data_IF_157282050204
#
_entry.id   IF_157282050204
#
_cell.length_a   1.000
_cell.length_b   1.000
_cell.length_c   1.000
_cell.angle_alpha   90.00
_cell.angle_beta   90.00
_cell.angle_gamma   90.00
#
_symmetry.space_group_name_H-M   'P 1'
#
loop_
_entity.id
_entity.type
_entity.pdbx_description
1 polymer ?
#
# COMPACT_ATOMS: atom_id res chain seq x y z
N UNK A 1 -5.90 13.70 -20.86
CA UNK A 1 -4.71 13.77 -20.48
C UNK A 1 -5.33 13.19 -19.10
N UNK A 2 -4.06 12.31 -18.01
CA UNK A 2 -4.43 11.20 -16.87
C UNK A 2 -4.55 12.67 -16.10
N UNK A 3 -3.62 13.49 -15.39
CA UNK A 3 -3.48 14.20 -14.47
C UNK A 3 -4.10 15.96 -15.33
N UNK A 4 -4.40 16.62 -13.61
CA UNK A 4 -4.61 17.97 -13.83
C UNK A 4 -2.94 18.59 -13.86
N UNK A 5 -3.02 19.27 -14.52
CA UNK A 5 -1.52 20.45 -14.60
C UNK A 5 -1.63 21.32 -13.42
N UNK A 6 -0.58 20.74 -13.10
CA UNK A 6 0.36 20.88 -11.35
C UNK A 6 0.75 23.16 -11.84
N UNK A 7 -0.68 24.00 -11.30
CA UNK A 7 -0.40 25.02 -11.06
C UNK A 7 0.23 25.58 -9.48
N UNK A 8 -0.22 24.75 -8.67
CA UNK A 8 0.12 24.58 -7.13
C UNK A 8 1.80 25.56 -6.86
N UNK A 9 1.30 26.53 -5.94
CA UNK A 9 3.00 26.93 -5.51
C UNK A 9 3.87 25.74 -5.17
N UNK A 10 5.30 25.82 -5.50
CA UNK A 10 6.26 25.01 -4.61
C UNK A 10 6.85 25.68 -3.56
N UNK A 11 7.13 24.89 -2.90
CA UNK A 11 7.81 25.16 -1.42
C UNK A 11 9.21 26.26 -1.80
N UNK A 12 8.96 27.58 -0.72
CA UNK A 12 10.03 28.45 -0.77
C UNK A 12 11.13 28.37 0.53
N UNK A 13 12.33 28.10 0.70
CA UNK A 13 13.14 27.77 1.38
C UNK A 13 13.45 28.82 2.36
N UNK A 14 12.78 28.02 3.76
CA UNK A 14 12.76 29.16 5.16
C UNK A 14 11.56 29.77 5.44
N UNK A 15 10.35 29.27 4.23
CA UNK A 15 9.04 29.43 4.63
C UNK A 15 8.32 28.47 5.65
N UNK A 16 7.87 28.39 6.90
CA UNK A 16 7.40 27.97 7.64
C UNK A 16 6.63 26.85 7.19
N UNK A 17 6.03 25.61 7.50
CA UNK A 17 4.91 24.90 6.91
C UNK A 17 4.20 24.66 7.90
N UNK A 18 3.18 24.87 7.87
CA UNK A 18 1.69 24.79 8.92
C UNK A 18 0.55 23.62 8.86
N UNK A 19 0.18 22.70 9.69
CA UNK A 19 -0.12 21.95 9.28
C UNK A 19 -1.93 22.51 9.93
N UNK A 20 -3.00 22.68 9.17
CA UNK A 20 -4.20 23.07 9.43
C UNK A 20 -5.05 21.81 10.08
N UNK A 21 -4.79 21.62 11.36
CA UNK A 21 -5.02 20.83 12.56
C UNK A 21 -6.50 20.29 12.69
N UNK A 22 -7.09 21.81 12.75
CA UNK A 22 -8.49 21.51 13.14
C UNK A 22 -9.06 21.28 11.86
N UNK A 23 -8.93 21.83 10.76
CA UNK A 23 -9.76 21.58 8.97
C UNK A 23 -9.08 20.49 8.99
N UNK A 24 -8.07 19.67 8.81
CA UNK A 24 -8.16 18.28 8.88
C UNK A 24 -8.92 17.52 9.22
N UNK A 25 -9.21 17.66 11.10
CA UNK A 25 -10.11 17.10 11.92
C UNK A 25 -11.30 16.87 11.53
N UNK A 26 -11.67 18.21 10.98
CA UNK A 26 -13.46 18.14 10.58
C UNK A 26 -13.47 17.63 9.43
N UNK A 27 -12.60 17.44 8.17
CA UNK A 27 -12.37 17.07 6.84
C UNK A 27 -12.67 15.65 6.87
N UNK A 28 -12.09 14.76 8.08
CA UNK A 28 -12.02 13.33 8.09
C UNK A 28 -13.04 12.86 8.86
N UNK A 29 -13.36 13.82 10.12
CA UNK A 29 -15.12 13.62 10.33
C UNK A 29 -16.14 13.12 9.75
N UNK A 30 -16.27 14.51 8.33
CA UNK A 30 -17.00 14.48 7.64
C UNK A 30 -17.24 13.59 6.82
N UNK A 31 -15.78 12.92 6.04
CA UNK A 31 -15.64 11.50 5.24
C UNK A 31 -15.96 10.67 5.99
N UNK A 32 -15.56 10.11 7.22
CA UNK A 32 -16.23 9.04 8.35
C UNK A 32 -17.84 8.87 7.89
N UNK A 33 -18.21 10.34 8.23
CA UNK A 33 -19.82 10.13 8.05
C UNK A 33 -20.27 10.02 6.38
N UNK A 34 -20.27 10.62 5.65
CA UNK A 34 -20.15 10.16 4.44
C UNK A 34 -20.17 8.85 3.96
N UNK A 35 -18.82 8.33 4.67
CA UNK A 35 -18.62 6.50 4.32
C UNK A 35 -19.73 5.67 4.81
N UNK A 36 -20.06 5.78 6.27
CA UNK A 36 -20.86 5.27 7.13
C UNK A 36 -22.44 5.41 6.55
N UNK A 37 -22.58 5.95 5.86
CA UNK A 37 -24.07 6.93 5.30
C UNK A 37 -24.10 5.83 3.93
N UNK A 38 -23.38 5.96 3.05
CA UNK A 38 -23.32 5.40 1.96
C UNK A 38 -22.55 3.35 1.84
N UNK A 39 -21.99 3.04 2.84
CA UNK A 39 -21.69 1.87 3.10
C UNK A 39 -21.92 1.33 4.23
N UNK A 40 -23.56 0.67 4.53
CA UNK A 40 -24.01 0.21 5.18
C UNK A 40 -22.89 -1.08 6.19
N UNK A 41 -22.91 -0.72 7.69
CA UNK A 41 -22.38 -1.88 8.32
C UNK A 41 -23.34 -3.38 8.12
N UNK A 42 -22.63 -4.89 8.03
CA UNK A 42 -23.10 -5.67 8.23
C UNK A 42 -23.86 -5.85 6.53
N UNK A 43 -24.05 -5.28 5.61
CA UNK A 43 -24.56 -5.69 3.90
C UNK A 43 -23.43 -6.38 3.31
N UNK A 44 -23.34 -7.77 3.39
CA UNK A 44 -22.75 -8.64 2.94
C UNK A 44 -22.35 -7.95 1.25
N UNK A 45 -23.09 -7.02 0.22
CA UNK A 45 -22.21 -7.22 -0.97
C UNK A 45 -21.49 -5.64 -0.46
N UNK A 46 -21.14 -5.36 0.43
CA UNK A 46 -20.21 -4.77 0.91
C UNK A 46 -19.17 -4.86 1.21
N UNK A 47 -19.18 -6.05 1.60
CA UNK A 47 -17.62 -6.66 2.10
C UNK A 47 -17.02 -7.83 1.10
N UNK A 48 -17.30 -7.63 -0.31
CA UNK A 48 -16.45 -8.39 -1.49
C UNK A 48 -15.02 -7.38 -2.13
N UNK A 49 -14.12 -8.10 -1.85
CA UNK A 49 -12.89 -7.23 -2.19
C UNK A 49 -12.28 -6.77 -1.24
N UNK A 50 -12.24 -7.60 0.20
CA UNK A 50 -11.58 -7.16 1.27
C UNK A 50 -11.10 -5.86 1.55
N UNK A 51 -9.69 -5.82 2.01
CA UNK A 51 -9.37 -4.17 2.33
C UNK A 51 -9.34 -3.19 1.25
N UNK A 52 -9.13 -3.86 -0.04
CA UNK A 52 -9.18 -3.23 -1.32
C UNK A 52 -10.37 -2.22 -1.25
N UNK A 53 -11.16 -2.55 -1.93
CA UNK A 53 -12.47 -2.00 -2.07
C UNK A 53 -13.67 -2.52 -1.30
N UNK A 54 -13.06 -3.04 -0.70
CA UNK A 54 -14.66 -3.68 0.84
C UNK A 54 -14.54 -3.19 1.94
N UNK A 55 -15.42 -4.01 2.43
CA UNK A 55 -15.49 -3.26 3.93
C UNK A 55 -14.76 -3.18 5.18
N UNK A 56 -13.85 -4.44 4.81
CA UNK A 56 -12.53 -4.74 5.64
C UNK A 56 -11.65 -3.25 5.62
N UNK A 57 -11.84 -2.75 4.46
CA UNK A 57 -10.50 -1.52 4.18
C UNK A 57 -11.41 -0.46 5.16
N UNK A 58 -12.97 -0.46 5.10
CA UNK A 58 -13.44 0.77 5.63
C UNK A 58 -13.61 0.48 7.66
N UNK A 59 -13.25 -0.56 7.74
CA UNK A 59 -12.67 -0.89 9.16
C UNK A 59 -11.26 -0.55 9.79
N UNK A 60 -10.43 -1.01 8.95
CA UNK A 60 -9.19 -0.58 8.91
C UNK A 60 -9.06 0.63 8.69
N UNK A 61 -9.83 1.44 7.86
CA UNK A 61 -9.51 2.85 7.82
C UNK A 61 -9.93 3.61 9.30
N UNK A 62 -11.14 3.21 9.87
CA UNK A 62 -11.49 3.54 11.37
C UNK A 62 -10.68 3.41 12.17
N UNK A 63 -10.28 2.06 11.90
CA UNK A 63 -9.05 1.61 12.91
C UNK A 63 -7.93 2.70 13.13
N UNK A 64 -7.01 2.74 11.70
CA UNK A 64 -5.88 3.64 11.11
C UNK A 64 -6.12 5.07 12.45
N UNK A 65 -7.53 5.87 11.79
CA UNK A 65 -7.97 7.27 12.43
C UNK A 65 -7.36 7.45 13.58
N UNK A 66 -8.31 5.88 14.64
CA UNK A 66 -8.87 5.84 15.88
C UNK A 66 -7.04 5.67 16.39
N UNK A 67 -6.06 5.17 15.48
CA UNK A 67 -4.62 4.69 16.33
C UNK A 67 -4.11 6.17 16.08
N UNK A 68 -3.72 7.01 15.69
CA UNK A 68 -3.02 8.58 15.55
C UNK A 68 -3.53 9.24 16.62
N UNK A 69 -4.36 8.91 17.64
CA UNK A 69 -4.72 9.61 18.73
C UNK A 69 -5.60 10.93 18.79
N UNK A 70 -5.74 11.34 17.47
CA UNK A 70 -5.74 12.84 16.92
C UNK A 70 -7.53 12.95 17.32
N UNK A 71 -8.27 12.53 17.26
CA UNK A 71 -9.63 11.58 17.47
C UNK A 71 -9.93 11.30 18.82
N UNK A 72 -9.87 11.98 20.05
CA UNK A 72 -10.59 11.40 21.23
C UNK A 72 -12.04 11.10 21.27
N UNK A 73 -12.56 12.30 20.54
CA UNK A 73 -14.12 12.49 21.28
C UNK A 73 -14.86 11.51 20.04
N UNK A 74 -14.53 11.00 18.92
CA UNK A 74 -15.07 9.89 18.04
C UNK A 74 -14.35 8.70 18.32
N UNK A 75 -13.30 8.69 18.79
CA UNK A 75 -12.70 7.28 19.21
C UNK A 75 -13.39 6.05 19.44
N UNK A 76 -14.56 5.77 20.17
CA UNK A 76 -15.71 5.15 20.81
C UNK A 76 -16.53 5.07 19.50
N UNK A 77 -16.51 6.04 18.76
CA UNK A 77 -17.93 5.81 17.89
C UNK A 77 -17.14 4.64 16.77
N UNK A 78 -15.85 5.35 15.83
CA UNK A 78 -15.31 5.20 15.14
C UNK A 78 -14.94 3.21 15.48
N UNK A 79 -14.55 3.17 16.89
CA UNK A 79 -14.22 1.68 17.12
C UNK A 79 -15.46 0.79 17.00
N UNK A 80 -16.46 1.51 17.28
CA UNK A 80 -17.89 0.89 17.23
C UNK A 80 -18.32 0.59 16.38
N UNK A 81 -17.95 1.54 14.80
CA UNK A 81 -17.95 1.07 13.58
C UNK A 81 -17.29 0.34 12.73
N UNK A 82 -16.10 0.43 13.58
CA UNK A 82 -14.93 -0.64 12.68
C UNK A 82 -15.21 -2.04 13.68
N UNK A 83 -15.89 -2.99 14.42
CA UNK A 83 -16.51 -3.31 14.69
C UNK A 83 -17.53 -3.92 13.81
N UNK A 84 -18.73 -3.04 13.80
CA UNK A 84 -19.69 -3.94 12.88
C UNK A 84 -19.63 -3.97 11.13
N UNK A 85 -18.51 -2.96 11.10
CA UNK A 85 -18.51 -3.81 9.41
C UNK A 85 -17.49 -4.89 9.99
N UNK A 86 -16.34 -5.46 10.91
CA UNK A 86 -15.78 -6.38 10.73
C UNK A 86 -16.64 -7.59 11.07
N UNK A 87 -17.41 -7.46 11.50
CA UNK A 87 -18.78 -8.67 12.05
C UNK A 87 -19.22 -9.10 10.82
N UNK A 88 -19.38 -7.60 9.55
CA UNK A 88 -19.97 -8.10 8.56
C UNK A 88 -18.97 -8.80 7.60
N UNK A 89 -17.69 -8.43 7.76
CA UNK A 89 -16.56 -9.21 7.00
C UNK A 89 -16.73 -10.92 7.40
N UNK A 90 -16.45 -11.03 8.83
CA UNK A 90 -16.48 -12.78 8.98
C UNK A 90 -17.55 -12.77 8.49
N UNK A 91 -18.68 -12.63 8.70
CA UNK A 91 -20.10 -13.47 8.01
C UNK A 91 -19.67 -13.65 6.32
N UNK A 92 -19.43 -12.84 5.77
CA UNK A 92 -19.26 -12.46 4.53
C UNK A 92 -17.97 -13.83 3.76
N UNK A 93 -16.89 -13.84 4.79
CA UNK A 93 -15.92 -14.79 4.48
C UNK A 93 -16.47 -16.65 4.79
N UNK A 94 -16.98 -16.42 6.29
CA UNK A 94 -17.39 -17.94 6.47
C UNK A 94 -18.49 -18.71 5.13
N UNK A 95 -19.41 -17.64 4.34
CA UNK A 95 -20.08 -17.86 3.06
C UNK A 95 -19.32 -18.16 1.90
N UNK A 96 -18.04 -17.54 1.98
CA UNK A 96 -17.62 -17.51 0.67
C UNK A 96 -16.45 -19.08 1.15
N UNK A 97 -16.59 -19.82 -0.89
CA UNK A 97 -15.62 -20.66 -0.78
C UNK A 97 -14.52 -20.24 -1.57
N UNK A 98 -14.20 -19.47 -1.68
CA UNK A 98 -13.35 -18.92 -2.83
C UNK A 98 -12.00 -18.91 -2.76
N UNK A 99 -11.01 -19.78 -2.99
CA UNK A 99 -9.51 -20.55 -3.48
C UNK A 99 -9.17 -19.16 -2.68
N UNK A 100 -9.23 -17.93 -3.46
CA UNK A 100 -8.56 -16.88 -3.03
C UNK A 100 -8.37 -16.23 -1.60
N UNK A 101 -8.60 -17.10 -0.64
CA UNK A 101 -8.98 -16.66 0.85
C UNK A 101 -7.48 -16.21 1.39
N UNK A 102 -6.45 -16.64 1.36
CA UNK A 102 -5.17 -16.37 0.88
C UNK A 102 -4.81 -14.69 0.58
N UNK A 103 -5.28 -14.23 0.05
CA UNK A 103 -5.48 -12.56 -0.24
C UNK A 103 -5.45 -11.87 0.52
N UNK A 104 -4.28 -11.29 1.02
CA UNK A 104 -4.25 -10.02 1.85
C UNK A 104 -5.20 -8.58 1.85
N UNK A 105 -5.16 -8.09 0.17
CA UNK A 105 -5.43 -7.03 -0.04
C UNK A 105 -7.08 -7.32 -0.26
N UNK A 106 -7.29 -8.29 -1.18
CA UNK A 106 -8.78 -9.02 -1.59
C UNK A 106 -9.64 -10.00 -0.98
N UNK A 107 -8.72 -10.57 0.10
CA UNK A 107 -9.34 -11.91 0.44
C UNK A 107 -9.37 -11.79 2.21
N UNK A 108 -9.98 -13.05 2.41
CA UNK A 108 -9.82 -13.32 4.12
C UNK A 108 -8.75 -13.37 5.12
N UNK A 109 -7.41 -13.21 4.42
CA UNK A 109 -6.56 -12.92 5.27
C UNK A 109 -6.56 -11.64 5.65
N UNK A 110 -6.79 -10.40 4.86
CA UNK A 110 -6.95 -8.82 5.09
C UNK A 110 -7.95 -9.08 6.67
N UNK A 111 -8.97 -9.65 6.08
CA UNK A 111 -10.19 -9.37 7.21
C UNK A 111 -9.71 -10.20 8.86
N UNK A 112 -8.85 -11.15 8.75
CA UNK A 112 -8.04 -11.58 9.88
C UNK A 112 -7.27 -10.59 10.41
N UNK A 113 -6.52 -10.05 9.57
CA UNK A 113 -5.45 -8.95 10.12
C UNK A 113 -6.28 -7.81 10.87
N UNK A 114 -7.11 -7.39 9.93
CA UNK A 114 -8.26 -6.10 10.94
C UNK A 114 -8.32 -7.00 12.03
N UNK A 115 -8.97 -8.25 12.21
CA UNK A 115 -9.88 -8.62 13.64
C UNK A 115 -8.39 -8.67 14.47
N UNK A 116 -7.28 -8.94 13.91
CA UNK A 116 -6.52 -9.07 15.14
C UNK A 116 -5.82 -7.47 15.79
N UNK A 117 -5.80 -6.67 14.93
CA UNK A 117 -5.84 -5.49 15.32
C UNK A 117 -6.58 -4.82 15.67
N UNK A 118 -7.63 -4.86 15.54
CA UNK A 118 -9.05 -4.71 16.65
C UNK A 118 -9.21 -5.12 17.72
N UNK A 119 -9.09 -6.20 17.91
CA UNK A 119 -9.12 -6.65 19.11
C UNK A 119 -7.98 -6.91 20.35
N UNK A 120 -6.86 -6.39 19.37
CA UNK A 120 -5.60 -6.18 20.72
C UNK A 120 -5.75 -4.62 20.68
N UNK A 121 -6.98 -3.88 20.51
CA UNK A 121 -6.95 -2.68 21.34
C UNK A 121 -7.27 -2.05 22.28
N UNK A 122 -8.04 -4.04 23.00
CA UNK A 122 -8.58 -3.71 24.52
C UNK A 122 -7.55 -4.76 24.86
N UNK A 123 -7.33 -4.37 26.64
CA UNK A 123 -6.42 -5.12 26.90
C UNK A 123 -7.12 -6.41 28.00
N UNK A 124 -7.99 -7.14 27.54
CA UNK A 124 -9.50 -7.37 28.10
C UNK A 124 -9.04 -8.99 28.09
N UNK A 125 -9.24 -10.10 28.49
CA UNK A 125 -8.85 -11.53 28.53
C UNK A 125 -9.66 -12.28 27.47
N UNK A 126 -10.96 -11.39 27.20
CA UNK A 126 -11.81 -11.71 25.97
C UNK A 126 -11.40 -11.62 24.81
N UNK A 127 -10.52 -10.17 24.21
CA UNK A 127 -10.43 -9.65 23.69
C UNK A 127 -9.05 -9.92 22.94
N UNK A 128 -7.94 -10.39 24.14
CA UNK A 128 -6.95 -11.26 23.69
C UNK A 128 -7.08 -12.64 23.53
N UNK A 129 -8.36 -13.42 23.56
CA UNK A 129 -8.76 -14.72 22.99
C UNK A 129 -8.52 -14.79 21.35
N UNK A 130 -9.95 -13.20 21.64
CA UNK A 130 -10.41 -12.88 20.03
C UNK A 130 -9.34 -12.47 19.30
N UNK A 131 -8.26 -12.12 19.42
CA UNK A 131 -6.94 -11.52 18.68
C UNK A 131 -6.26 -12.79 18.31
N UNK A 132 -6.12 -13.75 19.51
CA UNK A 132 -5.22 -14.87 19.10
C UNK A 132 -5.66 -16.03 17.90
N UNK A 133 -7.39 -16.18 18.03
CA UNK A 133 -8.00 -16.68 17.65
C UNK A 133 -7.87 -16.17 16.03
N UNK A 134 -8.06 -14.97 15.49
CA UNK A 134 -7.62 -14.27 14.33
C UNK A 134 -6.51 -14.37 14.03
N UNK A 135 -5.13 -14.27 14.68
CA UNK A 135 -3.87 -14.76 14.17
C UNK A 135 -3.81 -16.17 14.04
N UNK A 136 -4.66 -17.22 14.73
CA UNK A 136 -4.58 -18.70 14.06
C UNK A 136 -5.24 -18.58 13.15
N UNK A 137 -5.91 -17.80 12.57
CA UNK A 137 -6.92 -18.09 11.14
C UNK A 137 -6.24 -17.48 10.23
N UNK A 138 -5.30 -16.45 10.38
CA UNK A 138 -4.21 -15.57 9.36
C UNK A 138 -3.50 -16.73 9.40
N UNK A 139 -2.25 -17.45 10.33
CA UNK A 139 -1.77 -18.43 9.83
C UNK A 139 -1.95 -19.45 9.52
N UNK A 140 -3.55 -19.86 9.39
CA UNK A 140 -3.94 -21.31 8.49
C UNK A 140 -3.79 -21.13 7.08
N UNK A 141 -3.56 -19.64 6.58
CA UNK A 141 -3.61 -19.69 5.10
C UNK A 141 -1.94 -19.81 4.54
N UNK A 142 -0.90 -20.28 5.32
CA UNK A 142 0.31 -20.08 4.84
C UNK A 142 0.65 -21.54 3.98
N UNK A 143 -0.43 -22.74 4.27
CA UNK A 143 -0.31 -23.84 3.57
C UNK A 143 -0.75 -23.46 1.88
N UNK A 144 -1.78 -22.34 1.85
CA UNK A 144 -2.03 -22.23 0.93
C UNK A 144 -1.19 -21.39 -0.23
N UNK A 145 -0.25 -20.87 0.92
CA UNK A 145 0.86 -19.55 -0.27
C UNK A 145 2.13 -20.63 -0.25
N UNK A 146 2.63 -21.73 0.17
CA UNK A 146 3.72 -22.73 0.50
C UNK A 146 3.84 -23.51 -1.32
N UNK A 147 2.94 -23.87 -1.50
CA UNK A 147 3.28 -24.51 -3.31
C UNK A 147 3.86 -23.20 -4.14
N UNK A 148 5.04 -23.74 -4.95
CA UNK A 148 5.57 -22.76 -6.01
C UNK A 148 4.51 -22.06 -7.17
N UNK A 149 4.04 -23.02 -7.48
CA UNK A 149 2.39 -22.79 -8.48
C UNK A 149 1.35 -22.13 -7.52
N UNK A 150 1.41 -21.23 -6.92
CA UNK A 150 0.62 -20.90 -5.91
C UNK A 150 -0.33 -20.39 -7.21
N UNK A 151 -1.63 -20.02 -7.32
CA UNK A 151 -2.82 -19.72 -8.25
C UNK A 151 -2.57 -19.87 -9.32
N UNK A 152 -1.97 -21.29 -9.91
CA UNK A 152 -1.58 -21.86 -11.34
C UNK A 152 -1.29 -20.95 -12.51
N UNK A 153 -1.41 -20.75 -13.34
CA UNK A 153 -0.79 -20.09 -14.16
C UNK A 153 -0.64 -18.42 -14.21
N UNK A 154 -1.81 -18.03 -13.76
CA UNK A 154 -1.81 -16.67 -13.51
C UNK A 154 -0.99 -15.69 -12.65
N UNK A 155 0.11 -16.73 -12.10
CA UNK A 155 1.07 -15.93 -11.29
C UNK A 155 0.72 -15.75 -9.60
N UNK A 156 1.73 -15.46 -8.82
CA UNK A 156 1.65 -15.82 -8.13
C UNK A 156 2.14 -15.13 -6.53
N UNK A 157 2.61 -14.24 -6.70
CA UNK A 157 3.93 -13.78 -6.15
C UNK A 157 3.47 -11.96 -5.47
N UNK A 158 2.72 -11.46 -6.65
CA UNK A 158 2.36 -9.97 -6.45
C UNK A 158 1.45 -9.55 -4.80
N UNK A 159 1.29 -8.29 -4.74
CA UNK A 159 0.84 -7.34 -3.59
C UNK A 159 -0.74 -7.92 -3.37
N UNK A 160 -1.53 -8.03 -4.13
CA UNK A 160 -2.92 -8.30 -4.28
C UNK A 160 -3.26 -9.39 -3.88
N UNK A 161 -3.20 -9.90 -4.54
CA UNK A 161 -3.47 -11.58 -3.95
C UNK A 161 -2.52 -13.10 -4.52
N UNK A 162 -1.37 -12.41 -4.16
CA UNK A 162 0.09 -13.11 -4.08
C UNK A 162 0.43 -13.18 -2.84
N UNK A 163 1.99 -13.79 -3.03
CA UNK A 163 2.72 -14.23 -1.43
C UNK A 163 3.20 -13.01 -1.44
N UNK A 164 3.58 -11.93 -1.61
CA UNK A 164 4.08 -10.80 -1.32
C UNK A 164 2.92 -9.98 -0.50
N UNK A 165 1.45 -10.14 -0.66
CA UNK A 165 0.25 -9.77 -0.06
C UNK A 165 0.29 -10.26 1.01
N UNK A 166 0.31 -11.86 1.26
CA UNK A 166 0.30 -12.59 2.85
C UNK A 166 1.80 -12.36 3.40
N UNK A 167 2.75 -12.11 2.96
CA UNK A 167 3.90 -11.70 3.78
C UNK A 167 3.82 -10.13 4.43
N UNK A 168 2.78 -9.83 3.52
CA UNK A 168 2.64 -7.87 4.06
C UNK A 168 1.82 -8.10 5.51
N UNK A 169 0.96 -8.67 4.89
CA UNK A 169 -0.22 -9.00 6.35
C UNK A 169 0.60 -9.76 7.69
N UNK A 170 1.96 -10.58 7.59
CA UNK A 170 2.27 -11.38 8.31
C UNK A 170 3.54 -9.71 8.98
N UNK A 171 4.18 -9.43 8.45
CA UNK A 171 5.07 -7.71 8.50
C UNK A 171 4.25 -6.92 9.68
N UNK A 172 2.80 -6.47 9.03
CA UNK A 172 1.93 -5.92 9.71
C UNK A 172 1.40 -6.32 11.20
N UNK A 173 1.07 -7.47 11.27
CA UNK A 173 0.81 -8.01 12.74
C UNK A 173 1.83 -7.82 13.25
N UNK A 174 3.57 -8.49 13.30
CA UNK A 174 4.39 -8.37 14.09
C UNK A 174 4.88 -7.13 14.26
N UNK A 175 4.55 -6.14 13.55
CA UNK A 175 5.12 -4.73 13.42
C UNK A 175 4.18 -4.20 14.54
N UNK A 176 2.49 -4.17 14.17
CA UNK A 176 1.82 -3.84 15.12
C UNK A 176 1.54 -4.26 16.44
N UNK A 177 1.61 -5.82 16.57
CA UNK A 177 0.89 -6.31 17.67
C UNK A 177 2.18 -7.25 18.68
N UNK A 178 3.83 -6.74 18.21
CA UNK A 178 4.73 -7.33 18.91
C UNK A 178 5.08 -8.85 18.54
N UNK A 179 3.53 -9.72 18.27
CA UNK A 179 3.55 -10.99 18.25
C UNK A 179 3.57 -11.87 16.78
N UNK A 180 4.84 -12.86 16.52
CA UNK A 180 5.03 -13.42 15.62
C UNK A 180 3.62 -14.05 15.16
N UNK A 181 3.18 -14.30 13.73
CA UNK A 181 2.31 -14.91 13.26
C UNK A 181 2.67 -16.64 12.88
N UNK A 182 3.86 -16.58 12.32
CA UNK A 182 4.29 -17.60 11.77
C UNK A 182 5.83 -17.57 12.53
N UNK A 183 6.24 -19.13 12.63
CA UNK A 183 6.92 -19.99 13.07
C UNK A 183 8.57 -19.05 12.30
N UNK A 184 9.52 -19.12 12.99
CA UNK A 184 10.79 -18.14 11.42
C UNK A 184 11.10 -18.95 11.06
N UNK A 185 11.07 -20.56 10.99
CA UNK A 185 11.45 -21.34 10.04
C UNK A 185 10.08 -21.52 8.53
N UNK A 186 8.52 -21.26 9.27
CA UNK A 186 7.50 -21.00 8.00
C UNK A 186 8.20 -19.69 7.58
N UNK A 187 8.28 -19.11 8.30
CA UNK A 187 8.15 -17.25 7.27
C UNK A 187 9.58 -18.00 6.35
N UNK A 188 10.57 -18.11 6.79
CA UNK A 188 11.63 -17.91 6.02
C UNK A 188 11.48 -19.21 4.68
N UNK A 189 10.91 -20.30 5.10
CA UNK A 189 10.40 -21.25 3.90
C UNK A 189 9.47 -20.29 2.92
N UNK A 190 8.29 -19.54 3.20
CA UNK A 190 7.50 -19.02 2.60
C UNK A 190 8.70 -17.78 1.45
N UNK A 191 9.58 -17.07 2.51
CA UNK A 191 10.60 -15.84 1.43
C UNK A 191 11.43 -16.73 0.67
N UNK A 192 11.89 -17.75 0.92
CA UNK A 192 11.98 -19.02 -0.52
C UNK A 192 11.53 -19.13 -1.45
N UNK A 193 10.41 -19.53 -1.19
CA UNK A 193 9.42 -19.98 -2.11
C UNK A 193 9.24 -19.01 -3.52
N UNK A 194 9.55 -17.57 -2.66
CA UNK A 194 9.11 -16.11 -3.51
C UNK A 194 10.30 -16.03 -4.24
N UNK A 195 11.39 -16.08 -3.77
CA UNK A 195 12.84 -15.72 -4.31
C UNK A 195 13.18 -16.88 -5.46
N UNK A 196 12.72 -18.29 -4.94
CA UNK A 196 13.15 -19.57 -6.22
C UNK A 196 11.46 -19.08 -7.18
N UNK A 197 10.65 -18.92 -7.28
CA UNK A 197 9.47 -18.50 -8.13
C UNK A 197 10.38 -17.59 -8.89
N UNK A 198 10.61 -16.62 -8.67
CA UNK A 198 11.15 -15.23 -9.21
C UNK A 198 12.56 -16.31 -10.22
N UNK A 199 13.95 -16.63 -9.56
CA UNK A 199 14.87 -17.14 -10.15
C UNK A 199 13.93 -17.90 -11.33
N UNK A 200 12.90 -18.98 -10.82
CA UNK A 200 12.79 -20.09 -11.83
C UNK A 200 12.41 -19.21 -13.36
N UNK A 201 11.19 -17.95 -12.94
CA UNK A 201 10.84 -17.38 -13.89
C UNK A 201 12.04 -16.37 -14.90
N UNK A 202 12.89 -15.94 -14.18
CA UNK A 202 13.77 -14.64 -14.91
C UNK A 202 14.75 -16.09 -15.43
N UNK A 203 15.00 -17.06 -14.94
CA UNK A 203 15.47 -18.04 -15.89
C UNK A 203 14.80 -18.56 -17.25
N UNK A 204 13.80 -19.27 -17.27
CA UNK A 204 12.95 -19.44 -18.12
C UNK A 204 12.86 -18.53 -19.16
N UNK A 205 12.96 -17.01 -18.80
CA UNK A 205 12.47 -16.44 -19.70
C UNK A 205 13.33 -14.85 -19.94
N UNK A 206 14.68 -15.57 -19.96
CA UNK A 206 15.99 -15.25 -20.04
C UNK A 206 15.73 -13.63 -20.04
N UNK A 207 15.21 -12.77 -18.66
CA UNK A 207 15.10 -12.24 -18.03
C UNK A 207 16.57 -11.16 -17.23
N UNK A 208 16.50 -9.88 -17.91
CA UNK A 208 17.56 -9.19 -17.31
C UNK A 208 17.77 -8.86 -16.05
N UNK A 209 16.97 -9.31 -15.36
CA UNK A 209 16.70 -9.12 -13.56
C UNK A 209 16.68 -10.71 -12.96
N UNK A 210 17.93 -10.51 -12.03
CA UNK A 210 17.75 -11.96 -11.27
C UNK A 210 16.48 -12.44 -11.23
N UNK A 211 15.83 -11.38 -10.53
CA UNK A 211 14.26 -12.08 -9.98
C UNK A 211 13.15 -11.38 -11.01
N UNK A 212 12.10 -12.05 -11.51
CA UNK A 212 11.36 -10.90 -12.77
C UNK A 212 9.87 -12.27 -12.22
N UNK A 213 9.07 -11.58 -12.50
CA UNK A 213 7.63 -11.95 -12.17
C UNK A 213 6.70 -11.96 -12.67
N UNK A 214 5.77 -12.60 -13.28
CA UNK A 214 4.57 -12.26 -14.04
C UNK A 214 3.16 -12.13 -13.54
N UNK A 215 1.98 -11.52 -13.52
CA UNK A 215 0.70 -11.93 -13.35
C UNK A 215 -0.08 -11.84 -14.53
N UNK A 216 -0.88 -13.01 -14.46
CA UNK A 216 -1.83 -13.05 -16.16
C UNK A 216 -0.86 -12.47 -17.12
N UNK A 217 0.42 -13.28 -17.39
CA UNK A 217 0.95 -13.11 -18.25
C UNK A 217 2.25 -11.83 -18.59
N UNK A 218 2.05 -11.05 -17.77
CA UNK A 218 2.33 -9.16 -17.85
C UNK A 218 3.49 -9.45 -16.73
N UNK A 219 4.73 -9.21 -16.88
CA UNK A 219 6.00 -8.95 -16.01
C UNK A 219 5.73 -6.89 -16.01
N UNK A 220 4.46 -6.79 -14.59
CA UNK A 220 4.73 -5.82 -13.81
C UNK A 220 5.70 -5.49 -13.28
N UNK A 221 6.03 -3.80 -12.92
CA UNK A 221 7.01 -3.14 -12.53
C UNK A 221 6.19 -2.64 -11.32
N UNK A 222 5.09 -2.18 -11.28
CA UNK A 222 4.73 -1.27 -10.01
C UNK A 222 4.38 -2.16 -8.62
N UNK A 223 4.00 -1.13 -7.69
CA UNK A 223 3.84 -2.21 -6.14
C UNK A 223 2.55 -3.01 -6.11
N UNK A 224 1.60 -2.29 -7.17
CA UNK A 224 0.50 -3.62 -6.89
C UNK A 224 0.41 -5.08 -7.52
N UNK A 225 1.12 -4.99 -8.57
CA UNK A 225 1.02 -6.53 -9.41
C UNK A 225 2.62 -7.05 -9.42
N UNK A 226 3.41 -6.09 -9.32
CA UNK A 226 4.87 -5.91 -9.95
C UNK A 226 5.99 -6.26 -9.22
N UNK A 227 6.70 -6.27 -9.55
CA UNK A 227 8.89 -6.56 -9.43
C UNK A 227 8.61 -5.50 -7.75
N UNK A 228 8.32 -4.10 -7.92
CA UNK A 228 8.27 -3.33 -7.04
C UNK A 228 7.56 -3.98 -5.71
N UNK A 229 6.63 -4.63 -5.39
CA UNK A 229 5.72 -4.86 -4.51
C UNK A 229 6.48 -5.89 -4.16
N UNK A 230 6.72 -6.94 -4.46
CA UNK A 230 7.20 -8.01 -4.33
C UNK A 230 8.54 -7.93 -3.47
N UNK A 231 9.70 -7.22 -4.44
CA UNK A 231 10.47 -6.92 -3.25
C UNK A 231 10.74 -5.85 -2.37
N UNK A 232 9.80 -5.02 -2.00
CA UNK A 232 9.70 -4.39 -0.98
C UNK A 232 9.47 -5.24 0.20
N UNK A 233 8.40 -5.91 0.44
CA UNK A 233 7.78 -7.23 1.25
C UNK A 233 9.07 -7.60 1.51
N UNK A 234 10.15 -8.49 0.36
CA UNK A 234 11.14 -9.44 0.82
C UNK A 234 12.06 -8.60 2.00
N UNK A 235 12.04 -6.99 1.48
CA UNK A 235 13.17 -6.08 2.37
C UNK A 235 12.49 -6.05 3.80
N UNK A 236 11.16 -6.38 3.93
CA UNK A 236 10.83 -6.44 5.15
C UNK A 236 11.36 -7.38 6.13
N UNK A 237 12.16 -8.48 5.75
CA UNK A 237 12.22 -9.50 6.40
C UNK A 237 14.05 -9.50 6.65
N UNK A 238 14.90 -8.77 7.29
CA UNK A 238 16.26 -8.71 7.21
C UNK A 238 16.99 -9.70 7.54
N UNK A 239 16.11 -10.19 8.72
CA UNK A 239 16.95 -11.66 9.31
C UNK A 239 17.12 -13.07 7.78
N UNK A 240 15.72 -12.92 7.05
CA UNK A 240 16.17 -13.60 6.26
C UNK A 240 17.16 -13.26 5.11
N UNK A 241 16.82 -12.00 4.44
CA UNK A 241 18.11 -11.17 3.51
C UNK A 241 19.31 -11.65 3.78
N UNK A 242 20.06 -11.64 5.32
CA UNK A 242 20.70 -12.15 5.69
C UNK A 242 21.44 -13.71 6.12
N UNK A 243 20.09 -14.43 5.76
CA UNK A 243 20.64 -15.49 5.87
C UNK A 243 21.34 -16.44 4.97
N UNK A 244 21.34 -15.56 3.30
CA UNK A 244 22.13 -16.37 2.43
C UNK A 244 22.28 -14.87 1.43
N UNK A 245 24.13 -14.64 1.45
CA UNK A 245 24.47 -13.51 0.62
C UNK A 245 24.28 -13.98 -0.63
N UNK A 246 23.65 -14.74 -1.19
CA UNK A 246 23.10 -14.73 -2.81
C UNK A 246 21.46 -14.55 -2.96
N UNK A 247 21.27 -14.73 -2.37
CA UNK A 247 19.58 -14.16 -2.04
C UNK A 247 19.35 -12.95 -1.70
N UNK A 248 20.50 -11.90 -1.05
CA UNK A 248 20.66 -10.95 -1.00
C UNK A 248 20.79 -10.00 -2.21
N UNK A 249 22.09 -11.07 -3.03
CA UNK A 249 22.45 -10.02 -4.08
C UNK A 249 21.53 -9.87 -5.28
N UNK A 250 20.54 -11.49 -4.83
CA UNK A 250 19.33 -11.70 -6.46
C UNK A 250 18.51 -10.26 -6.13
N UNK A 251 18.13 -10.19 -4.95
CA UNK A 251 17.28 -9.00 -4.63
C UNK A 251 17.81 -8.08 -4.60
N UNK A 252 18.85 -7.82 -4.12
CA UNK A 252 19.64 -5.85 -5.02
C UNK A 252 19.76 -5.66 -6.18
N UNK A 253 20.48 -6.58 -7.04
CA UNK A 253 20.42 -6.59 -8.45
C UNK A 253 19.10 -5.98 -9.23
N UNK A 254 18.02 -6.89 -8.85
CA UNK A 254 16.62 -6.32 -9.14
C UNK A 254 16.04 -5.44 -8.77
N UNK A 255 16.47 -4.85 -7.21
CA UNK A 255 16.35 -3.13 -7.21
C UNK A 255 16.91 -2.53 -8.39
N UNK A 256 18.54 -2.74 -8.18
CA UNK A 256 19.10 -1.94 -9.21
C UNK A 256 18.29 -2.12 -10.74
N UNK A 257 18.11 -2.91 -11.23
CA UNK A 257 17.33 -3.17 -12.63
C UNK A 257 16.18 -2.41 -12.58
N UNK A 258 15.65 -2.01 -11.43
CA UNK A 258 13.84 -1.20 -11.29
C UNK A 258 14.85 0.36 -11.47
N UNK A 259 16.24 0.12 -11.01
CA UNK A 259 16.74 1.77 -10.95
C UNK A 259 16.80 1.94 -12.52
N UNK A 260 17.26 1.45 -13.19
CA UNK A 260 17.63 1.38 -14.87
C UNK A 260 16.37 1.43 -15.57
N UNK A 261 15.68 0.95 -15.12
CA UNK A 261 14.17 1.49 -15.80
C UNK A 261 13.41 2.45 -15.38
N UNK A 262 13.98 3.25 -14.55
CA UNK A 262 13.43 4.81 -14.49
C UNK A 262 13.70 5.92 -15.65
N UNK A 263 12.84 6.46 -16.14
CA UNK A 263 13.03 6.67 -17.43
C UNK A 263 13.84 8.34 -17.15
N UNK A 264 14.74 8.20 -18.26
CA UNK A 264 15.81 9.53 -18.37
C UNK A 264 15.23 10.50 -18.64
N UNK A 265 13.79 10.86 -19.11
CA UNK A 265 12.95 12.01 -19.09
C UNK A 265 11.84 11.76 -18.28
N UNK A 266 11.90 11.74 -16.81
CA UNK A 266 10.97 11.94 -16.04
C UNK A 266 11.03 11.87 -14.35
N UNK A 267 11.73 11.08 -13.53
CA UNK A 267 11.83 9.74 -13.81
C UNK A 267 11.04 8.74 -13.23
N UNK A 268 9.99 8.95 -14.20
CA UNK A 268 8.33 7.79 -13.98
C UNK A 268 9.04 6.27 -14.59
N UNK A 269 8.48 5.21 -13.82
CA UNK A 269 8.58 3.74 -14.16
C UNK A 269 7.91 3.35 -15.20
N UNK A 270 7.80 2.82 -16.05
CA UNK A 270 6.89 1.75 -16.95
C UNK A 270 6.07 0.95 -15.92
N UNK A 271 4.81 0.42 -16.28
CA UNK A 271 3.74 -0.15 -15.30
C UNK A 271 4.33 -1.59 -15.96
N UNK A 272 5.22 -1.97 -17.11
CA UNK A 272 5.43 -2.97 -17.37
C UNK A 272 6.47 -3.42 -18.28
N UNK A 273 7.33 -4.93 -18.06
CA UNK A 273 8.53 -4.45 -18.53
C UNK A 273 8.56 -4.37 -20.73
N UNK A 274 7.59 -4.82 -21.28
CA UNK A 274 7.69 -4.39 -22.78
C UNK A 274 7.04 -2.91 -22.45
N UNK A 275 6.52 -2.26 -21.88
CA UNK A 275 6.62 -0.59 -21.93
C UNK A 275 8.15 -0.01 -21.91
N UNK A 276 8.94 -1.12 -21.30
CA UNK A 276 10.38 -0.33 -21.50
C UNK A 276 11.12 0.27 -22.88
N UNK A 277 11.44 0.88 -23.16
CA UNK A 277 12.16 1.54 -24.59
C UNK A 277 11.31 1.53 -25.39
N UNK A 278 11.12 1.13 -26.65
CA UNK A 278 10.78 1.06 -27.84
C UNK A 278 9.16 1.08 -28.19
N UNK A 279 8.66 0.55 -27.19
CA UNK A 279 7.28 0.50 -26.79
C UNK A 279 6.67 1.17 -25.49
N UNK A 280 7.32 2.38 -25.30
CA UNK A 280 7.27 3.58 -24.49
C UNK A 280 5.99 3.98 -24.53
N UNK A 281 5.32 4.02 -23.35
CA UNK A 281 3.82 5.07 -23.01
C UNK A 281 3.77 6.21 -23.94
N UNK A 282 2.99 6.83 -24.36
CA UNK A 282 2.74 8.23 -24.40
C UNK A 282 3.07 9.06 -23.17
N UNK A 283 3.02 10.12 -22.76
CA UNK A 283 3.48 11.02 -21.63
C UNK A 283 2.22 11.39 -21.30
N UNK A 284 1.30 11.75 -22.28
CA UNK A 284 -0.32 12.27 -21.85
C UNK A 284 -1.10 10.99 -21.69
N UNK A 285 -0.40 9.75 -21.54
CA UNK A 285 -1.26 8.23 -21.25
C UNK A 285 -0.01 7.83 -19.68
N UNK A 286 1.23 8.37 -19.67
CA UNK A 286 1.71 7.80 -18.55
C UNK A 286 0.55 7.57 -17.30
N UNK A 287 1.21 6.37 -16.67
CA UNK A 287 0.51 5.96 -15.20
C UNK A 287 1.64 6.96 -14.39
N UNK A 288 1.11 7.19 -13.62
CA UNK A 288 1.83 7.93 -11.93
C UNK A 288 0.71 7.54 -10.64
N UNK A 289 0.41 6.35 -10.56
CA UNK A 289 0.16 5.67 -9.57
C UNK A 289 0.58 4.92 -8.59
N UNK A 290 -0.14 4.82 -7.24
CA UNK A 290 0.84 3.57 -6.80
C UNK A 290 0.60 2.07 -7.08
N UNK A 291 -0.42 2.13 -7.67
CA UNK A 291 -0.29 0.43 -8.18
C UNK A 291 1.07 0.21 -9.66
N UNK A 292 1.09 1.02 -9.92
CA UNK A 292 1.92 1.50 -11.84
C UNK A 292 2.53 2.52 -12.10
N UNK A 293 3.64 2.99 -11.67
CA UNK A 293 4.74 4.16 -11.72
C UNK A 293 5.51 4.14 -10.33
N UNK A 294 6.09 5.88 -10.95
CA UNK A 294 7.09 6.13 -9.75
C UNK A 294 6.64 6.37 -8.44
N UNK A 295 5.00 6.77 -8.00
CA UNK A 295 4.60 7.02 -6.46
C UNK A 295 4.40 5.71 -5.87
N UNK A 296 4.30 4.04 -6.73
CA UNK A 296 4.98 3.25 -6.20
C UNK A 296 5.99 2.34 -5.95
N UNK A 297 6.65 3.00 -6.96
CA UNK A 297 8.46 2.28 -6.98
C UNK A 297 8.95 2.92 -5.38
N UNK A 298 8.57 4.56 -5.33
CA UNK A 298 9.08 5.20 -4.38
C UNK A 298 9.59 4.25 -3.10
N UNK A 299 8.79 3.73 -2.83
CA UNK A 299 8.64 3.12 -1.53
C UNK A 299 9.87 1.69 -1.27
N UNK A 300 9.77 0.92 -2.48
CA UNK A 300 10.90 0.13 -2.62
C UNK A 300 12.32 0.66 -3.07
N UNK A 301 12.03 1.80 -3.27
CA UNK A 301 13.57 2.38 -3.39
C UNK A 301 13.85 3.42 -1.75
N UNK A 302 13.01 3.47 -1.51
CA UNK A 302 13.26 4.22 0.40
C UNK A 302 13.62 2.85 0.99
N UNK A 303 13.18 2.08 0.89
CA UNK A 303 13.59 1.00 1.51
C UNK A 303 14.90 0.14 1.24
N UNK A 304 15.30 0.10 0.22
CA UNK A 304 16.29 -0.06 -0.26
C UNK A 304 17.74 0.81 -0.13
N UNK A 305 17.17 2.10 0.31
CA UNK A 305 18.15 3.85 0.27
C UNK A 305 18.37 2.57 2.26
N UNK A 306 16.94 2.68 3.06
CA UNK A 306 17.55 2.58 4.52
C UNK A 306 18.43 0.98 4.49
N UNK A 307 18.12 0.07 4.16
CA UNK A 307 18.90 -0.92 4.01
C UNK A 307 20.48 -0.94 3.88
N UNK A 308 20.61 -0.69 2.30
CA UNK A 308 21.58 -0.20 1.72
C UNK A 308 22.78 0.93 2.07
N UNK A 309 22.53 1.99 2.64
CA UNK A 309 22.26 3.12 2.68
C UNK A 309 23.27 3.81 0.91
N UNK A 310 22.69 3.20 -0.02
CA UNK A 310 23.19 3.81 -1.24
C UNK A 310 22.83 4.78 -2.07
N UNK A 311 23.46 6.11 -1.87
CA UNK A 311 22.84 7.40 -2.51
C UNK A 311 21.90 7.04 -3.64
N UNK A 312 22.08 6.27 -4.66
CA UNK A 312 21.75 6.09 -5.43
C UNK A 312 20.23 5.41 -5.77
N UNK A 313 19.92 4.91 -4.70
CA UNK A 313 18.33 4.53 -4.31
C UNK A 313 17.92 6.16 -3.88
N UNK A 314 18.51 6.72 -2.72
CA UNK A 314 17.88 8.14 -2.11
C UNK A 314 17.36 9.15 -3.66
N UNK A 315 18.48 9.05 -4.64
CA UNK A 315 17.96 10.04 -5.89
C UNK A 315 17.20 9.63 -6.78
N UNK A 316 16.91 8.01 -6.81
CA UNK A 316 15.78 7.74 -7.72
C UNK A 316 14.52 7.46 -6.67
N UNK A 317 14.10 8.02 -5.37
CA UNK A 317 12.99 8.38 -4.77
C UNK A 317 12.83 9.51 -4.98
N UNK A 318 13.55 11.14 -4.96
CA UNK A 318 13.31 12.07 -4.92
C UNK A 318 13.13 12.45 -6.54
N UNK A 319 13.43 11.94 -7.96
CA UNK A 319 13.24 11.40 -9.21
C UNK A 319 11.32 11.20 -8.86
N UNK A 320 11.56 10.20 -8.40
CA UNK A 320 9.71 9.62 -8.16
C UNK A 320 8.93 10.97 -7.48
N UNK A 321 9.23 11.43 -6.79
CA UNK A 321 8.78 12.59 -5.98
C UNK A 321 8.98 13.73 -7.15
N UNK A 322 9.65 14.17 -7.74
CA UNK A 322 9.23 15.46 -8.77
C UNK A 322 8.35 15.12 -10.18
N UNK A 323 8.44 13.71 -10.44
CA UNK A 323 7.23 12.99 -11.48
C UNK A 323 6.35 13.33 -10.34
N UNK A 324 5.80 12.90 -9.61
CA UNK A 324 4.54 12.91 -8.39
C UNK A 324 4.12 14.25 -8.26
N UNK A 325 4.97 15.22 -8.20
CA UNK A 325 4.69 16.80 -8.20
C UNK A 325 4.20 17.07 -9.34
N UNK A 326 5.22 16.47 -10.32
CA UNK A 326 4.41 17.19 -12.02
C UNK A 326 3.27 16.85 -12.36
N UNK A 327 2.82 15.56 -12.02
CA UNK A 327 1.67 14.70 -12.72
C UNK A 327 0.75 14.14 -12.22
N UNK A 328 1.21 13.84 -10.48
CA UNK A 328 0.31 12.93 -9.41
C UNK A 328 -0.82 13.57 -8.90
N UNK A 329 -1.45 14.51 -9.31
CA UNK A 329 -2.20 15.10 -9.47
C UNK A 329 -4.00 14.58 -10.24
N UNK A 330 -4.23 13.30 -10.15
CA UNK A 330 -4.80 12.61 -10.78
C UNK A 330 -6.40 12.75 -11.22
N UNK A 331 -6.61 12.65 -12.43
CA UNK A 331 -8.17 13.02 -12.59
C UNK A 331 -8.92 11.88 -12.56
N UNK A 332 -8.58 10.71 -12.00
CA UNK A 332 -9.30 9.77 -11.63
C UNK A 332 -9.72 9.48 -10.23
N UNK A 333 -9.21 10.05 -9.55
CA UNK A 333 -9.93 10.62 -8.01
C UNK A 333 -9.26 10.56 -6.71
N UNK A 334 -9.93 10.65 -5.53
CA UNK A 334 -9.13 10.98 -4.49
C UNK A 334 -7.93 10.03 -3.65
N UNK A 335 -8.68 8.68 -4.29
CA UNK A 335 -7.97 7.56 -3.60
C UNK A 335 -6.42 7.17 -3.34
N UNK A 336 -6.22 6.03 -2.81
CA UNK A 336 -4.66 5.74 -2.53
C UNK A 336 -3.88 5.13 -3.62
N UNK A 337 -5.25 3.58 -4.63
CA UNK A 337 -4.40 3.18 -5.32
C UNK A 337 -3.51 3.76 -6.55
N UNK A 338 -4.12 5.20 -7.04
CA UNK A 338 -4.44 5.84 -8.12
C UNK A 338 -4.75 7.01 -7.71
N UNK A 339 -4.86 7.56 -7.01
CA UNK A 339 -5.64 8.71 -6.85
C UNK A 339 -4.69 9.70 -6.06
N UNK A 340 -5.31 11.28 -5.65
CA UNK A 340 -4.43 12.03 -5.39
C UNK A 340 -3.85 11.79 -3.98
N UNK A 341 -5.00 11.32 -3.07
CA UNK A 341 -4.34 10.90 -1.47
C UNK A 341 -2.84 9.87 -1.89
N UNK A 342 -3.09 8.97 -2.80
CA UNK A 342 -1.65 7.87 -2.78
C UNK A 342 -0.69 8.71 -3.72
N UNK A 343 -0.94 10.10 -4.48
CA UNK A 343 0.29 10.54 -4.49
C UNK A 343 0.95 11.44 -3.23
N UNK A 344 -0.07 12.23 -2.42
CA UNK A 344 0.51 12.74 -1.02
C UNK A 344 1.42 11.91 -0.33
N UNK A 345 0.92 10.27 -0.18
CA UNK A 345 1.66 9.82 0.76
C UNK A 345 3.30 9.57 0.12
N UNK A 346 3.70 9.87 -1.45
CA UNK A 346 4.98 10.04 -1.32
C UNK A 346 5.84 10.90 -0.87
N UNK A 347 4.82 12.04 -0.69
CA UNK A 347 5.55 13.09 -0.06
C UNK A 347 5.59 12.80 1.10
N UNK A 348 4.73 12.58 2.20
CA UNK A 348 4.87 12.00 3.77
C UNK A 348 6.23 10.85 3.67
N UNK A 349 6.25 9.95 3.04
CA UNK A 349 7.21 9.13 2.59
C UNK A 349 8.71 10.02 2.69
N UNK A 350 8.65 10.91 1.97
CA UNK A 350 9.96 11.71 1.23
C UNK A 350 10.57 12.94 2.57
N UNK A 351 9.13 13.26 2.82
CA UNK A 351 9.69 14.25 4.09
C UNK A 351 10.26 13.33 5.41
N UNK A 352 9.38 12.10 6.01
CA UNK A 352 10.14 11.34 6.57
C UNK A 352 11.50 10.56 6.55
N UNK A 353 12.06 10.52 4.89
CA UNK A 353 13.25 9.82 4.73
C UNK A 353 14.28 11.32 5.04
N UNK A 354 13.82 12.49 4.27
CA UNK A 354 14.68 13.83 4.42
C UNK A 354 14.71 14.49 5.26
N UNK A 355 13.67 14.62 5.94
CA UNK A 355 13.45 16.07 6.99
C UNK A 355 13.58 17.05 5.92
N UNK A 356 13.39 17.28 4.79
CA UNK A 356 13.28 18.32 3.83
C UNK A 356 11.56 18.83 3.93
N UNK A 357 11.51 19.88 4.67
CA UNK A 357 9.84 20.62 4.72
C UNK A 357 9.41 21.04 3.08
N UNK A 358 10.10 20.80 2.38
CA UNK A 358 9.63 21.08 0.77
C UNK A 358 8.43 19.81 0.64
N UNK A 359 8.78 18.20 1.19
CA UNK A 359 7.92 17.50 0.76
C UNK A 359 6.62 17.41 1.73
N UNK A 360 6.81 18.19 3.17
CA UNK A 360 5.45 18.26 3.65
C UNK A 360 4.73 19.18 3.05
N UNK A 361 5.31 20.64 2.78
CA UNK A 361 4.31 21.03 2.17
C UNK A 361 3.62 20.63 0.43
N UNK A 362 4.06 20.33 -0.39
CA UNK A 362 4.13 19.18 -1.56
C UNK A 362 2.70 18.23 -0.90
N UNK A 363 3.02 17.46 0.05
CA UNK A 363 1.19 16.81 0.44
C UNK A 363 0.33 17.62 1.14
N UNK A 364 0.73 18.83 1.82
CA UNK A 364 -0.45 19.53 2.22
C UNK A 364 -1.51 20.49 1.09
N UNK A 365 -0.29 20.13 -0.20
CA UNK A 365 -0.81 20.95 -1.44
C UNK A 365 -1.60 20.04 -1.97
N UNK A 366 -1.61 19.13 -1.74
CA UNK A 366 -2.29 17.73 -2.54
C UNK A 366 -3.74 17.56 -2.07
N UNK A 367 -3.22 17.49 -0.29
CA UNK A 367 -4.44 17.38 0.42
C UNK A 367 -5.67 19.08 0.28
N UNK A 368 -4.98 19.64 0.05
CA UNK A 368 -5.94 21.14 -0.40
C UNK A 368 -6.35 21.33 -1.95
N UNK A 369 -5.81 20.64 -2.74
CA UNK A 369 -6.58 20.49 -4.27
C UNK A 369 -7.73 19.94 -4.12
N UNK A 370 -7.91 18.67 -3.70
CA UNK A 370 -9.05 17.86 -3.48
C UNK A 370 -10.01 18.62 -3.59
N UNK A 371 -9.67 19.78 -2.41
CA UNK A 371 -10.86 20.33 -2.15
C UNK A 371 -11.41 22.29 -3.31
N UNK A 372 -9.87 21.91 -4.55
CA UNK A 372 -10.80 22.95 -5.46
C UNK A 372 -11.96 22.85 -5.92
N UNK A 373 -12.79 23.16 -6.54
CA UNK A 373 -13.90 23.68 -7.38
C UNK A 373 -13.31 22.94 -8.88
N UNK A 374 -11.91 22.73 -9.33
CA UNK A 374 -11.31 22.14 -10.17
C UNK A 374 -11.62 20.48 -9.85
N UNK A 375 -11.10 20.43 -9.14
CA UNK A 375 -11.17 18.98 -8.81
C UNK A 375 -12.58 18.31 -8.72
N UNK A 376 -13.24 18.90 -7.85
CA UNK A 376 -14.69 18.92 -7.94
C UNK A 376 -15.44 18.45 -9.25
N UNK A 377 -15.12 19.13 -10.09
CA UNK A 377 -16.04 19.30 -11.85
C UNK A 377 -15.11 18.13 -12.64
N UNK A 378 -14.26 18.49 -12.51
CA UNK A 378 -13.09 17.38 -14.11
C UNK A 378 -13.04 15.98 -13.20
N UNK A 379 -12.90 15.17 -12.09
CA UNK A 379 -12.42 14.36 -11.73
C UNK A 379 -13.44 13.20 -11.76
N UNK A 380 -12.97 12.11 -11.62
CA UNK A 380 -13.94 10.94 -11.97
C UNK A 380 -14.09 10.44 -10.66
N UNK A 381 -15.34 9.67 -10.37
CA UNK A 381 -16.26 8.97 -9.46
C UNK A 381 -15.11 7.69 -9.68
N UNK A 382 -14.65 7.38 -8.54
CA UNK A 382 -13.69 5.86 -8.56
C UNK A 382 -15.22 4.40 -8.37
N UNK A 383 -15.20 3.18 -9.32
CA UNK A 383 -16.20 2.33 -8.70
C UNK A 383 -16.29 2.26 -7.47
N UNK A 384 -15.65 2.35 -6.16
CA UNK A 384 -15.74 2.06 -5.23
C UNK A 384 -15.48 3.15 -4.25
N UNK A 385 -16.68 4.22 -4.74
CA UNK A 385 -15.98 5.50 -4.26
C UNK A 385 -15.86 5.79 -2.46
N UNK A 386 -15.89 4.95 -1.99
CA UNK A 386 -15.78 4.96 -0.34
C UNK A 386 -14.67 4.18 -0.07
N UNK A 387 -14.52 3.65 -0.72
CA UNK A 387 -13.49 2.07 -0.02
C UNK A 387 -12.23 2.70 0.17
N UNK A 388 -11.18 2.10 0.66
CA UNK A 388 -9.89 2.59 1.29
C UNK A 388 -8.89 2.91 0.11
N UNK A 389 -8.46 2.00 -0.94
CA UNK A 389 -7.86 1.65 -2.16
C UNK A 389 -8.42 2.70 -2.87
N UNK A 390 -9.32 2.76 -3.42
CA UNK A 390 -10.12 3.81 -4.23
C UNK A 390 -10.86 4.83 -3.87
N UNK A 391 -11.40 5.14 -2.74
CA UNK A 391 -12.68 6.19 -2.50
C UNK A 391 -11.49 6.86 -0.94
N UNK A 392 -13.14 7.63 -0.72
CA UNK A 392 -12.57 8.56 0.67
C UNK A 392 -12.54 7.96 1.59
N UNK A 393 -12.08 6.44 2.48
CA UNK A 393 -11.90 5.95 3.36
C UNK A 393 -10.42 6.25 3.27
N UNK A 394 -9.46 5.83 2.18
CA UNK A 394 -8.29 5.70 1.94
C UNK A 394 -7.78 7.53 1.77
N UNK A 395 -8.69 8.05 1.75
CA UNK A 395 -8.55 9.71 1.67
C UNK A 395 -8.46 10.42 2.93
N UNK A 396 -9.66 10.01 4.10
CA UNK A 396 -9.67 9.92 5.60
C UNK A 396 -8.45 9.11 6.31
N UNK A 397 -7.43 8.55 5.89
CA UNK A 397 -6.36 7.67 6.42
C UNK A 397 -5.13 8.48 5.92
N UNK A 398 -5.39 9.39 4.29
CA UNK A 398 -4.05 10.46 4.36
C UNK A 398 -4.30 11.55 5.18
N UNK A 399 -5.61 12.30 5.18
CA UNK A 399 -5.78 13.45 6.00
C UNK A 399 -5.69 12.98 7.78
N UNK A 400 -5.35 12.43 7.62
CA UNK A 400 -5.29 12.28 9.70
C UNK A 400 -3.90 11.63 9.89
N UNK A 401 -2.63 11.24 8.63
CA UNK A 401 -1.75 11.15 9.32
C UNK A 401 -0.82 12.71 8.80
N UNK A 402 -1.32 13.40 7.76
CA UNK A 402 -1.35 14.74 7.66
C UNK A 402 -0.71 15.69 9.05
N UNK A 403 -1.93 15.10 10.39
CA UNK A 403 -1.87 15.28 11.64
C UNK A 403 -0.81 14.68 11.96
N UNK A 404 -0.02 13.96 11.64
CA UNK A 404 1.28 13.46 12.29
C UNK A 404 2.15 12.52 11.34
N UNK A 405 3.20 13.82 10.51
CA UNK A 405 3.82 13.66 9.08
C UNK A 405 5.08 12.96 9.40
N UNK A 406 5.62 12.60 10.75
CA UNK A 406 6.44 12.05 11.12
C UNK A 406 6.46 10.50 11.47
N UNK A 407 5.14 9.91 11.64
CA UNK A 407 4.79 8.14 11.93
C UNK A 407 3.68 8.07 10.72
N UNK A 408 3.02 9.06 9.73
CA UNK A 408 2.50 8.84 8.88
C UNK A 408 3.33 7.48 7.69
N UNK A 409 2.43 6.68 7.22
CA UNK A 409 2.61 4.93 6.54
C UNK A 409 1.47 4.88 5.42
N UNK A 410 2.00 4.84 3.81
CA UNK A 410 0.83 4.10 3.20
C UNK A 410 0.61 3.11 3.86
N UNK A 411 -0.81 2.84 3.73
CA UNK A 411 -1.92 1.81 3.99
C UNK A 411 -1.06 0.39 3.32
N UNK A 412 -0.45 -0.44 4.82
CA UNK A 412 0.38 -1.75 4.60
C UNK A 412 1.03 -1.71 3.45
N UNK A 413 2.17 -0.46 3.19
CA UNK A 413 3.26 -0.34 2.66
C UNK A 413 4.16 0.16 3.01
N UNK A 414 5.06 0.02 4.62
CA UNK A 414 5.43 -0.02 5.20
C UNK A 414 7.24 0.15 4.75
N UNK A 415 7.95 1.51 4.78
CA UNK A 415 9.32 1.08 4.38
C UNK A 415 10.15 1.71 6.15
N UNK A 416 9.83 2.25 7.27
CA UNK A 416 10.69 2.15 8.52
C UNK A 416 10.74 0.95 9.07
#
# INVERSE_FOLDING_TARGET
MRYFTNRLPDYKAGTPVEIPHEHFRERVTSIVDAVAQHVQPRHLQNCEGGLYVGSAGVAYSLLHITRTGQFPKESLRYLGLCKQYLVGCVEYESRSKKEAGASFLCGACGVHAVGALYSSSSKSEASNHAAAQYLESYAGFAKVCTPVKFLGPSGSDELLVGRAGYLCGVQLLAQKLGKQVLSQEALHTLCKVVVESGRNYSKRHHSQSPLMYSYYDTEYLGAAHGLSGILQVLLGFPDFIKSDPSIEKDIRDSVDFLVKCQTEHGGNIPPALDECGRQTRPAEHELVHWCHGAPGVVYLFAKAYLTWKDEAYLQACLRCGDVTWEKGLLKKGPGLCHGIAGSGYVFLLLHRLTGDKKHLHRALQFAAFMEEDQFRREARVPDAPYSLYEGLAGTACFLADLLEPEKAEFPFFNVF
#
